data_IF_759397312430
#
_entry.id   IF_759397312430
#
_cell.length_a   1.000
_cell.length_b   1.000
_cell.length_c   1.000
_cell.angle_alpha   90.00
_cell.angle_beta   90.00
_cell.angle_gamma   90.00
#
_symmetry.space_group_name_H-M   'P 1'
#
loop_
_entity.id
_entity.type
_entity.pdbx_description
1 polymer ?
#
# COMPACT_ATOMS: atom_id res chain seq x y z
N UNK A 1 -0.41 -17.99 6.43
CA UNK A 1 0.04 -16.95 6.56
C UNK A 1 -1.17 -16.30 5.72
N UNK A 2 -1.52 -14.92 6.05
CA UNK A 2 -2.30 -14.17 5.91
C UNK A 2 -2.01 -13.41 5.09
N UNK A 3 -2.53 -12.93 3.88
CA UNK A 3 -2.48 -11.95 2.98
C UNK A 3 -3.84 -11.28 2.50
N UNK A 4 -3.64 -9.49 2.45
CA UNK A 4 -4.67 -9.09 1.97
C UNK A 4 -4.07 -7.75 1.60
N UNK A 5 -4.99 -7.26 -0.07
CA UNK A 5 -4.44 -6.40 -1.04
C UNK A 5 -5.75 -6.10 -0.79
N UNK A 6 -5.10 -4.81 -1.06
CA UNK A 6 -6.30 -3.49 -1.94
C UNK A 6 -5.90 -2.30 -2.71
N UNK A 7 -6.64 -2.43 -3.91
CA UNK A 7 -6.05 -1.45 -4.99
C UNK A 7 -7.15 -0.86 -5.15
N UNK A 8 -6.70 0.45 -5.12
CA UNK A 8 -8.59 1.70 -5.69
C UNK A 8 -7.58 2.99 -4.67
N UNK A 9 -9.02 4.13 -4.57
CA UNK A 9 -8.73 5.14 -4.26
C UNK A 9 -8.28 4.84 -2.43
N UNK A 10 -7.62 5.48 -2.09
CA UNK A 10 -7.29 6.34 -0.60
C UNK A 10 -7.45 7.63 -0.79
N UNK A 11 -8.13 8.36 0.66
CA UNK A 11 -7.92 10.10 0.94
C UNK A 11 -7.50 10.58 2.45
N UNK A 12 -7.35 11.07 2.63
CA UNK A 12 -7.01 11.83 4.12
C UNK A 12 -8.33 12.38 4.10
N UNK A 13 -9.00 11.78 4.97
CA UNK A 13 -10.38 12.77 5.71
C UNK A 13 -9.83 13.65 6.57
N UNK A 14 -11.32 14.53 6.84
CA UNK A 14 -11.12 16.06 7.32
C UNK A 14 -11.68 15.74 8.85
N UNK A 15 -12.24 14.43 9.16
CA UNK A 15 -12.50 14.58 10.38
C UNK A 15 -11.00 14.62 11.53
N UNK A 16 -11.00 15.01 12.61
CA UNK A 16 -9.90 15.24 13.64
C UNK A 16 -8.92 14.28 14.07
N UNK A 17 -7.84 14.79 13.89
CA UNK A 17 -6.45 14.01 13.63
C UNK A 17 -6.47 13.71 12.00
N UNK A 18 -6.72 13.78 11.03
CA UNK A 18 -6.98 13.56 9.76
C UNK A 18 -6.54 12.08 9.51
N UNK A 19 -7.18 11.04 9.91
CA UNK A 19 -6.97 10.10 9.63
C UNK A 19 -6.77 9.44 7.98
N UNK A 20 -6.10 8.41 7.63
CA UNK A 20 -5.96 8.25 6.27
C UNK A 20 -6.63 6.71 6.45
N UNK A 21 -7.46 7.29 5.11
CA UNK A 21 -8.70 5.75 4.72
C UNK A 21 -8.72 5.28 3.60
N UNK A 22 -9.29 4.08 3.21
CA UNK A 22 -9.13 3.18 2.09
C UNK A 22 -10.99 4.18 1.54
N UNK A 23 -11.10 4.15 0.13
CA UNK A 23 -12.07 5.04 -0.12
C UNK A 23 -12.87 3.81 -0.67
N UNK A 24 -14.15 2.77 -0.18
CA UNK A 24 -15.25 2.56 -0.53
C UNK A 24 -15.84 2.59 -1.65
N UNK A 25 -16.63 1.93 -2.18
CA UNK A 25 -17.13 2.37 -3.53
C UNK A 25 -18.83 3.35 -2.90
N UNK A 26 -18.89 3.15 -2.03
CA UNK A 26 -20.40 3.56 -1.24
C UNK A 26 -19.82 5.11 -0.19
N UNK A 27 -18.08 5.53 -0.66
CA UNK A 27 -17.64 6.65 0.25
C UNK A 27 -18.74 7.97 0.01
N UNK A 28 -19.16 8.44 0.91
CA UNK A 28 -19.70 9.78 0.33
C UNK A 28 -18.03 10.74 0.88
N UNK A 29 -18.38 11.73 0.13
CA UNK A 29 -17.26 13.08 -0.20
C UNK A 29 -18.23 14.15 0.33
N UNK A 30 -17.76 15.76 1.24
CA UNK A 30 -16.70 15.30 1.50
C UNK A 30 -16.27 14.46 2.64
N UNK A 31 -17.15 14.17 3.31
CA UNK A 31 -17.53 13.87 4.59
C UNK A 31 -16.56 12.47 4.58
N UNK A 32 -16.41 11.85 4.07
CA UNK A 32 -15.68 10.25 4.02
C UNK A 32 -16.19 9.80 5.52
N UNK A 33 -17.80 9.63 5.98
CA UNK A 33 -17.74 8.84 6.92
C UNK A 33 -17.92 7.37 7.08
N UNK A 34 -18.03 7.03 5.62
CA UNK A 34 -18.12 5.26 4.81
C UNK A 34 -17.33 4.81 5.11
N UNK A 35 -15.95 6.00 5.08
CA UNK A 35 -14.37 5.16 4.28
C UNK A 35 -14.23 4.51 5.42
N UNK A 36 -13.30 3.00 5.27
CA UNK A 36 -12.33 2.19 5.51
C UNK A 36 -11.30 3.05 6.25
N UNK A 37 -10.87 3.28 7.73
CA UNK A 37 -9.67 3.78 8.18
C UNK A 37 -8.57 2.74 8.24
N UNK A 38 -7.27 3.29 7.59
CA UNK A 38 -6.04 2.16 7.21
C UNK A 38 -5.85 1.38 8.60
N UNK A 39 -5.74 2.36 9.64
CA UNK A 39 -5.73 1.85 11.08
C UNK A 39 -6.51 0.82 11.77
N UNK A 40 -7.63 1.26 11.26
CA UNK A 40 -8.94 0.21 11.74
C UNK A 40 -8.77 -1.41 10.76
N UNK A 41 -8.31 -1.35 9.20
CA UNK A 41 -8.12 -2.16 8.33
C UNK A 41 -6.52 -3.08 8.85
N UNK A 42 -5.37 -2.73 9.42
CA UNK A 42 -4.53 -3.14 10.15
C UNK A 42 -4.95 -3.57 11.50
N UNK A 43 -5.52 -2.90 12.40
CA UNK A 43 -6.54 -3.98 13.40
C UNK A 43 -7.23 -5.11 13.04
N UNK A 44 -8.01 -5.08 12.60
CA UNK A 44 -8.53 -5.99 11.66
C UNK A 44 -8.11 -7.01 11.23
N UNK A 45 -7.31 -6.93 10.53
CA UNK A 45 -6.34 -7.79 9.93
C UNK A 45 -5.36 -8.78 10.72
N UNK A 46 -5.01 -7.89 11.86
CA UNK A 46 -4.70 -8.93 13.12
C UNK A 46 -5.82 -9.55 13.86
N UNK A 47 -7.01 -9.17 13.87
CA UNK A 47 -7.86 -10.51 14.51
C UNK A 47 -7.60 -11.67 13.58
N UNK A 48 -7.54 -11.75 12.88
CA UNK A 48 -7.31 -13.37 11.65
C UNK A 48 -6.59 -13.67 12.36
N UNK A 49 -6.85 -15.12 12.66
CA UNK A 49 -5.57 -16.48 12.96
C UNK A 49 -4.67 -16.78 12.27
N UNK A 50 -3.76 -16.19 12.31
CA UNK A 50 -2.67 -16.48 11.08
C UNK A 50 -1.19 -16.15 11.96
N UNK A 51 0.02 -17.19 11.73
CA UNK A 51 1.20 -16.91 12.29
C UNK A 51 1.95 -15.59 11.71
N UNK A 52 1.63 -15.12 10.25
CA UNK A 52 1.95 -13.97 10.12
C UNK A 52 1.36 -13.27 8.82
N UNK A 53 1.59 -12.49 8.70
CA UNK A 53 0.20 -11.00 8.01
C UNK A 53 1.03 -10.45 7.19
N UNK A 54 0.57 -9.88 5.90
CA UNK A 54 0.89 -9.18 4.88
C UNK A 54 -0.26 -8.77 4.08
N UNK A 55 -0.08 -7.19 4.85
CA UNK A 55 -1.19 -6.17 4.15
C UNK A 55 -0.61 -5.53 2.91
N UNK A 56 -1.02 -5.20 1.68
CA UNK A 56 -0.72 -4.45 0.75
C UNK A 56 -1.07 -3.69 0.19
N UNK A 57 -1.04 -2.45 0.12
CA UNK A 57 -2.06 -1.08 -0.23
C UNK A 57 -1.51 -0.45 -1.61
N UNK A 58 -2.51 -0.60 -2.44
CA UNK A 58 -2.31 0.55 -3.71
C UNK A 58 -3.07 1.38 -3.74
N UNK A 59 -2.87 2.64 -2.68
CA UNK A 59 -3.69 3.60 -2.79
C UNK A 59 -2.53 4.96 -2.42
N UNK A 60 -3.07 6.02 -2.91
CA UNK A 60 -2.72 7.28 -2.28
C UNK A 60 -4.02 8.20 -1.26
N UNK A 61 -2.96 8.63 -0.61
CA UNK A 61 -3.65 9.90 0.57
C UNK A 61 -3.76 11.14 0.61
N UNK A 62 -2.37 11.65 -0.51
CA UNK A 62 -2.32 13.11 -0.71
C UNK A 62 -3.22 14.18 -0.93
N UNK A 63 -5.11 13.79 -1.36
CA UNK A 63 -5.92 14.69 -1.77
C UNK A 63 -5.54 15.58 -3.00
N UNK A 64 -4.47 14.46 -4.11
CA UNK A 64 -3.84 15.72 -5.26
C UNK A 64 -5.35 15.83 -6.33
N UNK A 65 -6.17 14.79 -6.34
CA UNK A 65 -7.13 14.39 -7.33
C UNK A 65 -5.89 13.85 -8.76
N UNK A 66 -4.79 13.94 -8.60
CA UNK A 66 -3.96 12.50 -9.37
C UNK A 66 -3.83 11.30 -9.04
N UNK A 67 -3.80 9.86 -9.69
CA UNK A 67 -3.30 8.61 -9.47
C UNK A 67 -4.71 7.83 -8.51
N UNK A 68 -4.53 7.56 -7.74
CA UNK A 68 -5.36 6.95 -6.68
C UNK A 68 -5.86 7.72 -5.94
N UNK A 69 -5.82 9.04 -5.80
CA UNK A 69 -6.76 9.88 -5.26
C UNK A 69 -7.91 10.40 -5.66
N UNK A 70 -9.03 11.09 -4.91
CA UNK A 70 -9.97 11.57 -5.15
C UNK A 70 -9.86 13.30 -5.58
N UNK A 71 -10.18 13.78 -6.89
CA UNK A 71 -10.14 14.95 -6.55
C UNK A 71 -11.19 15.96 -6.25
N UNK A 72 -10.33 17.07 -5.01
CA UNK A 72 -11.25 17.56 -4.06
C UNK A 72 -11.28 19.28 -4.56
N UNK A 73 -12.52 19.74 -4.45
CA UNK A 73 -12.65 21.51 -4.99
C UNK A 73 -12.41 22.21 -3.75
N UNK A 74 -12.52 21.55 -2.59
CA UNK A 74 -12.48 21.84 -1.21
C UNK A 74 -10.68 22.27 -1.02
N UNK A 75 -10.63 23.08 0.30
CA UNK A 75 -9.49 23.28 1.22
C UNK A 75 -9.01 21.89 1.01
N UNK A 76 -7.57 21.84 1.19
CA UNK A 76 -7.12 20.04 1.35
C UNK A 76 -7.35 20.20 3.33
N UNK A 77 -7.38 18.69 3.42
CA UNK A 77 -7.16 18.64 5.09
C UNK A 77 -5.65 18.47 5.49
N UNK A 78 -5.16 18.77 6.81
CA UNK A 78 -3.61 18.42 7.09
C UNK A 78 -3.28 17.25 6.65
N UNK A 79 -2.28 16.75 5.51
CA UNK A 79 -1.97 16.10 4.89
C UNK A 79 -0.65 15.38 5.75
N UNK A 80 -0.08 14.33 6.31
CA UNK A 80 1.42 13.80 6.96
C UNK A 80 1.16 12.53 6.62
N UNK A 81 2.70 12.20 7.12
CA UNK A 81 3.30 11.00 6.87
C UNK A 81 2.28 9.37 7.60
N UNK A 82 2.00 8.34 6.89
CA UNK A 82 1.66 7.34 7.64
C UNK A 82 1.98 6.98 8.83
N UNK A 83 1.11 6.31 9.69
CA UNK A 83 1.36 5.63 11.05
C UNK A 83 2.58 4.70 11.22
N UNK A 84 3.17 4.85 12.17
CA UNK A 84 4.38 3.84 12.44
C UNK A 84 3.29 2.26 13.08
N UNK A 85 4.02 1.38 12.45
CA UNK A 85 2.92 -0.14 13.32
C UNK A 85 4.24 -0.63 14.21
N UNK A 86 4.22 -0.88 15.60
CA UNK A 86 5.23 -1.53 15.88
C UNK A 86 5.26 -3.01 16.45
N UNK A 87 3.85 -3.68 15.83
CA UNK A 87 3.94 -4.97 15.81
C UNK A 87 4.67 -5.92 14.76
N UNK A 88 4.93 -7.35 15.52
CA UNK A 88 5.58 -8.19 15.36
C UNK A 88 5.62 -9.32 14.19
N UNK A 89 3.81 -9.14 14.04
CA UNK A 89 3.03 -10.16 13.49
C UNK A 89 2.69 -9.52 12.54
N UNK A 90 3.15 -9.14 12.24
CA UNK A 90 1.82 -8.39 10.76
C UNK A 90 3.24 -7.02 10.32
N UNK A 91 3.01 -7.21 8.71
CA UNK A 91 3.57 -6.04 7.87
C UNK A 91 2.59 -5.40 6.98
N UNK A 92 2.79 -4.25 6.83
CA UNK A 92 2.18 -3.33 5.39
C UNK A 92 3.24 -3.08 4.52
N UNK A 93 2.76 -2.77 3.38
CA UNK A 93 3.49 -2.24 2.36
C UNK A 93 2.40 -1.15 1.60
N UNK A 94 2.73 -0.09 1.63
CA UNK A 94 1.85 0.88 0.72
C UNK A 94 2.12 1.54 -0.07
N UNK A 95 1.71 1.79 -1.28
CA UNK A 95 2.52 2.37 -2.82
C UNK A 95 2.87 3.43 -2.21
N UNK A 96 2.57 4.78 -1.43
CA UNK A 96 3.24 5.78 -1.27
C UNK A 96 3.48 6.33 0.17
N UNK A 97 3.82 7.31 0.43
CA UNK A 97 3.53 8.16 1.93
C UNK A 97 2.73 8.81 1.62
N UNK A 98 2.09 9.25 2.86
CA UNK A 98 0.90 10.20 3.22
C UNK A 98 0.78 11.54 1.83
N UNK A 99 2.31 11.88 2.01
CA UNK A 99 1.95 13.37 1.26
C UNK A 99 2.42 13.07 -0.26
N UNK A 100 2.75 11.77 -0.83
CA UNK A 100 2.58 11.37 -2.23
C UNK A 100 1.70 11.16 -2.95
N UNK A 101 1.78 10.96 -4.42
CA UNK A 101 1.15 10.20 -5.28
C UNK A 101 0.89 9.12 -5.37
N UNK A 102 0.34 7.84 -5.45
CA UNK A 102 -0.08 6.55 -6.03
C UNK A 102 -0.45 6.53 -7.25
N UNK A 103 0.29 6.46 -7.97
CA UNK A 103 -0.06 6.32 -9.72
C UNK A 103 -1.04 5.20 -10.13
N UNK A 104 -1.72 5.24 -10.84
CA UNK A 104 -2.93 4.28 -11.62
C UNK A 104 -2.64 3.86 -12.89
N UNK A 105 -1.83 4.97 -13.61
CA UNK A 105 -1.76 4.84 -15.10
C UNK A 105 -0.27 5.15 -15.24
N UNK A 106 1.03 4.37 -14.64
CA UNK A 106 1.84 5.05 -14.51
C UNK A 106 2.96 4.25 -15.94
N UNK A 107 2.27 3.12 -16.46
CA UNK A 107 3.31 2.25 -17.79
C UNK A 107 1.98 2.53 -19.02
N UNK A 108 2.41 3.43 -19.90
CA UNK A 108 1.71 3.05 -20.87
C UNK A 108 1.14 1.67 -21.60
N UNK A 109 1.87 0.73 -21.38
CA UNK A 109 1.68 -0.53 -21.83
C UNK A 109 0.63 -1.36 -20.61
N UNK A 110 0.79 -1.15 -19.68
CA UNK A 110 0.13 -1.81 -18.60
C UNK A 110 -1.36 -1.06 -18.03
N UNK A 111 -2.07 -1.77 -17.47
CA UNK A 111 -3.76 -1.09 -17.05
C UNK A 111 -3.01 -0.95 -15.03
N UNK A 112 -2.22 -1.43 -15.11
CA UNK A 112 -2.05 -1.04 -12.99
C UNK A 112 -0.74 0.19 -13.08
N UNK A 113 -1.01 0.48 -11.72
CA UNK A 113 0.08 1.56 -11.09
C UNK A 113 1.34 0.51 -10.84
N UNK A 114 2.63 1.61 -10.73
CA UNK A 114 3.43 1.00 -10.78
C UNK A 114 3.58 0.06 -9.42
N UNK A 115 3.07 0.39 -8.34
CA UNK A 115 3.14 -0.39 -7.31
C UNK A 115 2.64 -1.95 -7.73
N UNK A 116 1.70 -2.08 -8.29
CA UNK A 116 0.48 -2.91 -8.60
C UNK A 116 1.61 -4.16 -9.73
N UNK A 117 2.01 -3.43 -10.25
CA UNK A 117 3.02 -3.61 -11.86
C UNK A 117 4.36 -4.62 -11.02
N UNK A 118 4.61 -3.49 -10.07
CA UNK A 118 6.40 -4.75 -9.73
C UNK A 118 6.24 -5.60 -8.59
N UNK A 119 4.83 -5.49 -7.64
CA UNK A 119 4.31 -6.22 -6.75
C UNK A 119 4.61 -7.78 -7.37
N UNK A 120 3.78 -7.50 -8.31
CA UNK A 120 3.51 -8.60 -9.50
C UNK A 120 4.69 -9.35 -10.04
N UNK A 121 5.63 -8.27 -10.36
CA UNK A 121 6.90 -8.84 -10.74
C UNK A 121 7.72 -9.73 -9.58
N UNK A 122 7.93 -8.76 -8.31
CA UNK A 122 8.45 -9.43 -7.12
C UNK A 122 7.94 -11.08 -6.73
N UNK A 123 6.53 -11.10 -6.66
CA UNK A 123 5.73 -12.32 -6.30
C UNK A 123 6.02 -13.39 -7.52
N UNK A 124 6.67 -13.13 -8.62
CA UNK A 124 7.13 -13.83 -9.70
C UNK A 124 8.30 -14.06 -9.65
N UNK A 125 9.01 -13.89 -8.48
CA UNK A 125 10.38 -14.29 -8.09
C UNK A 125 11.21 -13.12 -8.65
N UNK A 126 11.11 -12.23 -9.21
CA UNK A 126 12.20 -11.45 -9.06
C UNK A 126 12.59 -10.59 -8.24
N UNK A 127 12.03 -10.61 -6.98
CA UNK A 127 12.50 -10.15 -5.54
C UNK A 127 13.13 -11.03 -4.87
N UNK A 128 13.34 -12.65 -5.46
CA UNK A 128 14.07 -13.95 -4.79
C UNK A 128 15.67 -12.84 -5.02
N UNK A 129 16.25 -12.40 -4.53
CA UNK A 129 17.92 -12.46 -4.68
C UNK A 129 18.92 -13.56 -4.39
N UNK A 130 18.71 -13.94 -3.22
CA UNK A 130 19.42 -14.88 -3.14
C UNK A 130 19.09 -16.43 -3.62
N UNK A 131 17.89 -16.28 -4.37
CA UNK A 131 17.64 -17.79 -5.20
C UNK A 131 17.44 -19.35 -4.32
N UNK A 132 16.80 -18.99 -2.85
CA UNK A 132 16.56 -19.66 -2.24
C UNK A 132 14.69 -20.13 -2.30
N UNK A 133 14.46 -19.69 -3.21
CA UNK A 133 12.74 -19.99 -3.27
C UNK A 133 12.04 -19.67 -2.29
N UNK A 134 12.44 -18.56 -1.51
CA UNK A 134 11.21 -17.82 -0.64
C UNK A 134 11.69 -16.58 -0.71
N UNK A 135 10.56 -15.69 -0.50
CA UNK A 135 10.48 -14.42 -0.66
C UNK A 135 9.89 -13.81 0.67
N UNK A 136 11.14 -13.12 1.49
CA UNK A 136 10.64 -12.65 2.79
C UNK A 136 9.68 -11.43 2.50
N UNK A 137 9.34 -10.61 3.27
CA UNK A 137 8.32 -9.24 3.44
C UNK A 137 9.24 -7.90 2.75
N UNK A 138 10.62 -8.49 3.40
CA UNK A 138 12.10 -7.22 3.12
C UNK A 138 12.36 -7.53 1.57
N UNK A 139 12.48 -8.53 0.86
CA UNK A 139 13.24 -8.77 -0.40
C UNK A 139 11.98 -7.77 -1.24
N UNK A 140 10.69 -8.08 -0.79
CA UNK A 140 9.28 -7.78 -1.69
C UNK A 140 9.33 -6.74 -1.59
N UNK A 141 9.64 -6.17 -0.68
CA UNK A 141 9.65 -4.53 -0.07
C UNK A 141 10.53 -3.86 -1.03
N UNK A 142 12.02 -4.11 -0.68
CA UNK A 142 13.03 -3.63 -1.55
C UNK A 142 12.94 -3.50 -2.81
N UNK A 143 12.65 -4.67 -3.49
CA UNK A 143 12.14 -4.45 -4.75
C UNK A 143 10.95 -3.84 -5.65
N UNK A 144 10.12 -4.20 -4.60
CA UNK A 144 8.92 -3.11 -4.95
C UNK A 144 9.67 -1.19 -4.85
N UNK A 145 10.07 -1.06 -3.99
CA UNK A 145 10.58 0.02 -3.58
C UNK A 145 11.64 0.76 -4.52
N UNK A 146 12.32 -0.39 -4.98
CA UNK A 146 13.81 0.45 -5.86
C UNK A 146 12.76 0.88 -7.25
N UNK A 147 12.19 -0.50 -7.66
CA UNK A 147 11.37 0.09 -8.85
C UNK A 147 10.70 1.00 -9.19
N UNK A 148 9.73 1.08 -8.54
CA UNK A 148 8.35 2.09 -8.23
C UNK A 148 9.68 3.25 -8.39
N UNK A 149 10.36 3.69 -7.38
CA UNK A 149 11.19 5.14 -7.42
C UNK A 149 12.21 5.25 -8.69
N UNK A 150 12.87 4.36 -9.06
CA UNK A 150 12.98 4.13 -10.82
C UNK A 150 11.91 5.08 -11.58
N UNK A 151 10.84 4.34 -11.56
CA UNK A 151 9.53 4.94 -12.67
C UNK A 151 9.29 6.38 -12.12
N UNK A 152 8.66 6.81 -11.06
CA UNK A 152 8.42 7.60 -10.24
C UNK A 152 9.34 8.11 -9.17
N UNK A 153 10.28 9.11 -9.43
CA UNK A 153 11.30 9.57 -8.83
C UNK A 153 11.04 10.52 -8.43
N UNK A 154 11.17 10.88 -6.67
CA UNK A 154 10.63 11.59 -5.83
C UNK A 154 8.82 11.59 -5.25
N UNK A 155 8.54 11.46 -6.29
CA UNK A 155 6.88 11.56 -6.46
C UNK A 155 6.14 9.86 -6.15
N UNK A 156 6.58 9.23 -6.12
CA UNK A 156 5.78 7.95 -5.39
C UNK A 156 7.13 7.32 -4.77
N UNK A 157 6.75 7.04 -3.21
CA UNK A 157 8.02 5.71 -2.57
C UNK A 157 6.94 4.93 -2.42
N UNK A 158 7.17 3.77 -2.36
CA UNK A 158 6.72 3.14 -1.53
C UNK A 158 6.99 2.59 0.13
N UNK A 159 6.12 2.16 1.20
CA UNK A 159 6.79 2.33 2.35
C UNK A 159 6.63 1.71 3.08
N UNK A 160 7.06 0.91 4.02
CA UNK A 160 6.96 -0.27 4.98
C UNK A 160 6.43 0.23 6.18
N UNK A 161 5.47 -0.40 6.64
CA UNK A 161 4.44 -0.44 8.33
C UNK A 161 5.22 -1.55 9.08
N UNK A 162 5.60 -1.61 9.70
CA UNK A 162 5.85 -3.07 10.92
C UNK A 162 7.14 -3.35 10.68
N UNK A 163 7.20 -4.05 11.50
CA UNK A 163 8.93 -5.19 11.92
C UNK A 163 8.01 -6.60 11.92
N UNK A 164 6.93 -6.97 11.41
CA UNK A 164 6.69 -8.16 11.40
C UNK A 164 7.61 -8.81 10.03
N UNK A 165 8.31 -9.89 10.68
CA UNK A 165 8.95 -11.15 9.64
C UNK A 165 7.96 -12.11 9.12
N UNK A 166 7.69 -11.36 7.84
CA UNK A 166 6.62 -12.61 6.64
C UNK A 166 7.53 -13.21 5.75
N UNK A 167 7.02 -14.75 4.75
CA UNK A 167 8.08 -15.66 4.45
C UNK A 167 6.71 -15.94 3.22
N UNK A 168 6.64 -15.61 2.25
CA UNK A 168 5.87 -16.06 0.76
C UNK A 168 7.16 -17.36 0.06
N UNK A 169 6.72 -19.16 0.26
CA UNK A 169 7.28 -19.93 -0.71
C UNK A 169 6.73 -19.60 -2.11
N UNK A 170 8.08 -19.66 -3.15
CA UNK A 170 7.42 -19.49 -4.87
C UNK A 170 7.32 -21.18 -4.60
N UNK A 171 6.08 -21.22 -5.72
CA UNK A 171 5.64 -22.27 -6.04
C UNK A 171 6.92 -22.81 -7.07
N UNK A 172 7.43 -24.15 -6.93
CA UNK A 172 8.62 -24.43 -7.58
C UNK A 172 7.89 -24.96 -8.85
N UNK A 173 8.54 -24.82 -10.15
CA UNK A 173 8.34 -24.73 -11.59
C UNK A 173 8.72 -25.89 -11.56
N UNK A 174 7.64 -27.25 -11.80
CA UNK A 174 8.48 -28.52 -12.06
C UNK A 174 7.82 -28.58 -13.30
#
# INVERSE_FOLDING_TARGET
IFIFFFAGNGGTSFAKGAPHCLLLYDTAFPDMKNALLLSDLLKLCRKVKAKQRIVLIDAGFNMSGEGRTPSVTEAKPKIHALPTLKEKDIVAIVACDGTQTAYSSGLSRVRHGFFTYFLLKALAGKADKNNDSELTEDEIFKFVESRVKEEAPNMQTPVKLGEGKATLLLKSSK
#
